data_IF_453452387131
#
_entry.id   IF_453452387131
#
_cell.length_a   1.000
_cell.length_b   1.000
_cell.length_c   1.000
_cell.angle_alpha   90.00
_cell.angle_beta   90.00
_cell.angle_gamma   90.00
#
_symmetry.space_group_name_H-M   'P 1'
#
loop_
_entity.id
_entity.type
_entity.pdbx_description
1 polymer ?
#
# COMPACT_ATOMS: atom_id res chain seq x y z
N UNK A 1 8.47 25.52 6.80
CA UNK A 1 7.11 25.49 6.21
C UNK A 1 6.67 25.73 7.66
N UNK A 2 6.66 25.42 8.79
CA UNK A 2 5.76 26.01 10.08
C UNK A 2 6.20 26.81 10.74
N UNK A 3 7.45 27.35 10.44
CA UNK A 3 7.82 28.68 10.43
C UNK A 3 7.16 30.01 9.76
N UNK A 4 7.31 29.22 8.37
CA UNK A 4 6.40 30.36 7.21
C UNK A 4 4.72 30.71 7.96
N UNK A 5 4.53 29.57 8.64
CA UNK A 5 2.78 29.74 8.54
C UNK A 5 2.26 29.82 10.16
N UNK A 6 3.53 30.22 11.20
CA UNK A 6 3.19 30.48 12.46
C UNK A 6 4.19 31.31 13.25
N UNK A 7 5.36 31.80 12.08
CA UNK A 7 6.05 32.72 12.79
C UNK A 7 7.58 31.53 13.81
N UNK A 8 8.78 32.65 13.59
CA UNK A 8 10.09 31.76 14.26
C UNK A 8 9.71 31.25 15.14
N UNK A 9 9.15 31.57 15.75
CA UNK A 9 8.96 31.77 17.94
C UNK A 9 8.05 30.06 18.05
N UNK A 10 8.16 29.17 16.65
CA UNK A 10 7.69 27.93 17.00
C UNK A 10 8.33 27.38 17.03
N UNK A 11 9.56 27.03 16.27
CA UNK A 11 10.85 26.37 16.84
C UNK A 11 11.30 26.31 17.85
N UNK A 12 10.98 27.11 19.06
CA UNK A 12 11.63 26.58 20.39
C UNK A 12 10.38 25.96 21.19
N UNK A 13 9.40 25.46 20.19
CA UNK A 13 8.04 25.06 21.06
C UNK A 13 8.50 23.28 20.51
N UNK A 14 9.05 23.48 19.36
CA UNK A 14 9.13 22.42 18.90
C UNK A 14 10.32 21.34 19.26
N UNK A 15 10.02 20.00 19.90
CA UNK A 15 11.05 18.63 20.14
C UNK A 15 10.76 17.64 19.02
N UNK A 16 11.85 17.70 18.33
CA UNK A 16 11.90 16.28 17.26
C UNK A 16 11.94 14.75 17.91
N UNK A 17 10.61 14.00 17.64
CA UNK A 17 11.13 12.69 18.94
C UNK A 17 11.54 11.62 17.57
N UNK A 18 10.74 11.58 16.46
CA UNK A 18 10.88 10.71 15.46
C UNK A 18 10.66 10.97 14.44
N UNK A 19 11.38 9.89 13.31
CA UNK A 19 10.91 9.97 11.92
C UNK A 19 10.58 8.97 11.59
N UNK A 20 9.61 8.27 10.66
CA UNK A 20 9.69 7.12 9.77
C UNK A 20 10.43 7.26 9.01
N UNK A 21 10.80 6.01 8.47
CA UNK A 21 12.03 5.66 7.17
C UNK A 21 11.69 4.54 6.31
N UNK A 22 10.22 4.82 5.96
CA UNK A 22 9.56 3.28 5.13
C UNK A 22 10.37 2.97 3.97
N UNK A 23 10.72 3.98 3.72
CA UNK A 23 11.50 4.15 2.00
C UNK A 23 12.92 3.65 2.53
N UNK A 24 13.57 3.36 3.96
CA UNK A 24 14.99 2.40 4.09
C UNK A 24 14.61 1.01 4.59
N UNK A 25 13.04 0.81 4.51
CA UNK A 25 12.72 -0.59 5.66
C UNK A 25 12.79 -1.42 4.31
N UNK A 26 13.86 -2.66 4.40
CA UNK A 26 14.44 -3.54 3.76
C UNK A 26 12.83 -5.03 2.82
N UNK A 27 11.69 -4.31 3.79
CA UNK A 27 10.18 -5.11 3.60
C UNK A 27 9.11 -4.28 3.17
N UNK A 28 9.00 -2.62 3.52
CA UNK A 28 8.52 -1.69 3.04
C UNK A 28 8.69 -0.79 2.27
N UNK A 29 10.05 -0.49 1.81
CA UNK A 29 10.06 0.05 0.63
C UNK A 29 9.58 1.25 0.08
N UNK A 30 8.55 2.05 1.06
CA UNK A 30 7.95 3.12 1.03
C UNK A 30 6.49 3.23 1.75
N UNK A 31 5.87 4.02 1.50
CA UNK A 31 4.42 4.05 2.55
C UNK A 31 3.61 3.09 1.71
N UNK A 32 3.13 3.39 0.43
CA UNK A 32 1.93 2.94 -0.22
C UNK A 32 2.40 2.66 -1.78
N UNK A 33 1.50 1.99 -2.49
CA UNK A 33 1.87 1.37 -3.74
C UNK A 33 1.26 2.55 -4.67
N UNK A 34 2.41 3.00 -5.78
CA UNK A 34 2.34 4.00 -6.51
C UNK A 34 2.10 3.25 -8.25
N UNK A 35 0.97 3.77 -8.87
CA UNK A 35 0.93 3.39 -10.09
C UNK A 35 1.56 4.21 -11.22
N UNK A 36 2.71 3.88 -12.24
CA UNK A 36 2.78 5.49 -13.33
C UNK A 36 1.66 5.60 -14.16
N UNK A 37 1.69 6.76 -14.45
CA UNK A 37 0.52 7.21 -15.21
C UNK A 37 0.31 6.21 -16.31
N UNK A 38 -0.82 6.43 -16.90
CA UNK A 38 -1.29 4.90 -17.91
C UNK A 38 -1.16 3.74 -17.67
N UNK A 39 -0.83 2.95 -16.69
CA UNK A 39 -0.66 1.75 -15.94
C UNK A 39 -1.33 1.79 -15.04
N UNK A 40 -2.83 2.24 -14.49
CA UNK A 40 -3.51 1.48 -13.87
C UNK A 40 -4.42 0.09 -13.39
N UNK A 41 -4.39 -0.27 -15.07
CA UNK A 41 -4.28 -1.61 -15.02
C UNK A 41 -3.83 -2.57 -14.26
N UNK A 42 -1.79 -2.13 -13.71
CA UNK A 42 -1.39 -3.31 -13.53
C UNK A 42 -1.59 -3.81 -12.25
N UNK A 43 -2.13 -2.69 -11.37
CA UNK A 43 -2.92 -3.63 -10.33
C UNK A 43 -4.01 -4.64 -10.52
N UNK A 44 -4.57 -5.24 -11.56
CA UNK A 44 -5.41 -6.02 -12.21
C UNK A 44 -4.42 -7.00 -12.48
N UNK A 45 -3.14 -6.83 -13.15
CA UNK A 45 -1.91 -8.00 -13.17
C UNK A 45 -1.72 -8.57 -12.06
N UNK A 46 -1.44 -7.52 -10.83
CA UNK A 46 -0.82 -8.12 -10.03
C UNK A 46 -1.73 -8.84 -9.19
N UNK A 47 -2.81 -8.67 -8.88
CA UNK A 47 -3.97 -9.15 -8.19
C UNK A 47 -4.02 -10.57 -8.83
N UNK A 48 -3.79 -11.09 -9.92
CA UNK A 48 -4.52 -12.29 -10.84
C UNK A 48 -2.94 -13.15 -10.29
N UNK A 49 -3.45 -14.61 -10.07
CA UNK A 49 -2.89 -16.00 -9.24
C UNK A 49 -1.96 -15.97 -10.46
N UNK A 50 -0.19 -16.76 -10.18
CA UNK A 50 0.25 -17.43 -10.83
C UNK A 50 -0.08 -18.75 -10.53
N UNK A 51 -0.16 -19.58 -11.67
CA UNK A 51 -0.39 -21.08 -12.03
C UNK A 51 -1.69 -21.51 -10.95
N UNK A 52 -2.62 -20.70 -10.58
CA UNK A 52 -3.20 -21.12 -9.31
C UNK A 52 -2.58 -21.26 -8.25
N UNK A 53 -1.64 -21.37 -7.83
CA UNK A 53 -0.65 -21.54 -6.72
C UNK A 53 0.23 -20.57 -5.83
N UNK A 54 0.53 -19.57 -6.73
CA UNK A 54 0.95 -18.01 -5.85
C UNK A 54 -0.42 -17.06 -6.05
N UNK A 55 -0.59 -16.39 -4.72
CA UNK A 55 -2.25 -15.09 -4.74
C UNK A 55 -0.97 -14.28 -4.30
N UNK A 56 -1.38 -12.80 -4.61
CA UNK A 56 -0.75 -11.76 -4.04
C UNK A 56 -2.58 -11.00 -3.73
N UNK A 57 -2.02 -10.10 -2.37
CA UNK A 57 -3.08 -9.35 -1.59
C UNK A 57 -2.55 -8.24 -1.46
N UNK A 58 -3.29 -7.23 -1.06
CA UNK A 58 -2.44 -6.15 -0.48
C UNK A 58 -3.46 -4.84 -1.06
N UNK A 59 -2.86 -3.44 -0.72
CA UNK A 59 -3.57 -2.33 -1.30
C UNK A 59 -2.98 -2.55 -2.37
N UNK A 60 -1.82 -2.47 -3.23
CA UNK A 60 -1.15 -2.49 -4.06
C UNK A 60 -2.43 -3.40 -5.30
N UNK A 61 -2.81 -4.35 -4.81
CA UNK A 61 -4.07 -5.39 -5.45
C UNK A 61 -5.32 -5.05 -5.83
N UNK A 62 -5.70 -3.41 -5.12
CA UNK A 62 -6.72 -3.06 -4.96
C UNK A 62 -7.21 -2.20 -6.79
N UNK A 63 -8.32 -2.09 -7.57
CA UNK A 63 -8.07 -0.96 -8.16
C UNK A 63 -8.81 0.21 -7.79
N UNK A 64 -9.97 -0.04 -6.91
CA UNK A 64 -10.66 1.46 -6.68
C UNK A 64 -10.20 1.59 -5.13
N UNK A 65 -9.13 0.96 -4.31
CA UNK A 65 -9.36 1.12 -2.84
C UNK A 65 -7.33 1.16 -2.51
N UNK A 66 -6.72 1.03 -3.50
CA UNK A 66 -5.26 0.81 -3.25
C UNK A 66 -4.66 2.36 -2.45
N UNK A 67 -3.62 2.12 -1.64
CA UNK A 67 -3.20 2.66 -1.04
C UNK A 67 -4.03 3.37 0.55
N UNK A 68 -5.04 2.29 0.62
CA UNK A 68 -5.36 2.46 2.13
C UNK A 68 -5.95 0.67 2.68
N UNK A 69 -5.92 0.49 3.88
CA UNK A 69 -6.29 -0.57 4.58
C UNK A 69 -7.37 -1.38 4.38
N UNK A 70 -8.42 -1.03 4.33
CA UNK A 70 -9.07 -1.76 3.73
C UNK A 70 -9.52 -2.48 2.38
N UNK A 71 -8.78 -1.46 1.36
CA UNK A 71 -8.32 -2.43 0.29
C UNK A 71 -7.43 -3.01 0.49
N UNK A 72 -6.44 -3.04 1.50
CA UNK A 72 -5.87 -4.79 1.64
C UNK A 72 -6.85 -5.65 1.80
N UNK A 73 -7.51 -5.29 2.71
CA UNK A 73 -8.30 -6.48 3.84
C UNK A 73 -9.17 -6.88 2.50
N UNK A 74 -9.96 -6.29 1.77
CA UNK A 74 -10.68 -6.75 0.52
C UNK A 74 -10.11 -7.84 -0.36
N UNK A 75 -8.70 -7.24 -0.89
CA UNK A 75 -7.92 -8.13 -1.51
C UNK A 75 -7.52 -9.57 -0.66
N UNK A 76 -7.43 -9.37 0.37
CA UNK A 76 -7.04 -10.24 0.74
C UNK A 76 -8.22 -11.31 0.86
N UNK A 77 -8.96 -11.11 1.30
CA UNK A 77 -10.17 -12.13 0.93
C UNK A 77 -10.53 -12.01 -0.10
N UNK A 78 -9.71 -11.74 -1.22
CA UNK A 78 -10.17 -12.02 -2.29
C UNK A 78 -9.57 -13.76 -3.04
N UNK A 79 -7.83 -12.78 -2.59
CA UNK A 79 -7.15 -13.99 -2.75
C UNK A 79 -7.14 -15.70 -2.31
N UNK A 80 -7.90 -15.49 -0.84
CA UNK A 80 -8.34 -16.55 -0.08
C UNK A 80 -9.46 -17.18 -0.62
N UNK A 81 -10.39 -16.57 -1.24
CA UNK A 81 -11.78 -17.23 -1.89
C UNK A 81 -11.00 -17.76 -2.92
N UNK A 82 -10.40 -17.00 -4.10
CA UNK A 82 -10.07 -17.51 -5.41
C UNK A 82 -8.85 -18.85 -5.05
N UNK A 83 -8.45 -19.09 -3.87
CA UNK A 83 -7.37 -20.41 -3.48
C UNK A 83 -8.36 -21.35 -3.12
N UNK A 84 -9.28 -21.04 -2.58
CA UNK A 84 -10.35 -21.76 -2.13
C UNK A 84 -10.99 -22.80 -3.17
N UNK A 85 -11.43 -21.45 -4.07
CA UNK A 85 -11.99 -21.96 -5.33
C UNK A 85 -11.41 -23.04 -6.12
N UNK A 86 -10.02 -22.62 -6.46
CA UNK A 86 -9.43 -23.77 -6.86
C UNK A 86 -8.85 -25.09 -6.93
N UNK A 87 -9.27 -24.93 -5.33
CA UNK A 87 -9.23 -26.70 -4.62
C UNK A 87 -10.83 -27.36 -4.60
N UNK A 88 -11.32 -26.33 -5.11
CA UNK A 88 -12.86 -27.08 -5.36
C UNK A 88 -13.00 -28.21 -6.41
N UNK A 89 -12.11 -28.10 -7.44
CA UNK A 89 -11.96 -28.99 -8.81
C UNK A 89 -10.91 -29.93 -8.23
#
# INVERSE_FOLDING_TARGET
>A
QLTDMLGADVQKHLRFITATRWDMDEFARGGYSHALPGHADARAALASSVDNRIFFAGEACSRHFFSTAHGAWETGIAAAEDYLRGRAR
#
